data_IF_361933580792
#
_entry.id   IF_361933580792
#
_cell.length_a   1.000
_cell.length_b   1.000
_cell.length_c   1.000
_cell.angle_alpha   90.00
_cell.angle_beta   90.00
_cell.angle_gamma   90.00
#
_symmetry.space_group_name_H-M   'P 1'
#
loop_
_entity.id
_entity.type
_entity.pdbx_description
1 polymer ?
#
# COMPACT_ATOMS: atom_id res chain seq x y z
N UNK A 1 -15.87 -8.54 -24.86
CA UNK A 1 -17.52 -7.67 -24.62
C UNK A 1 -16.80 -6.10 -23.98
N UNK A 2 -16.67 -5.14 -24.55
CA UNK A 2 -15.97 -3.86 -23.90
C UNK A 2 -17.04 -2.98 -23.53
N UNK A 3 -16.99 -2.58 -21.99
CA UNK A 3 -18.33 -2.12 -21.81
C UNK A 3 -17.91 -0.54 -22.11
N UNK A 4 -18.27 -0.21 -23.11
CA UNK A 4 -18.82 1.65 -22.98
C UNK A 4 -19.17 2.18 -21.94
N UNK A 5 -18.12 2.41 -20.87
CA UNK A 5 -18.26 3.50 -20.02
C UNK A 5 -18.88 4.95 -20.90
N UNK A 6 -20.10 4.79 -19.71
CA UNK A 6 -21.08 6.24 -20.02
C UNK A 6 -20.16 7.22 -19.01
N UNK A 7 -19.57 7.49 -19.41
CA UNK A 7 -18.70 9.28 -19.36
C UNK A 7 -20.04 9.61 -19.59
N UNK A 8 -20.98 10.25 -18.71
CA UNK A 8 -22.05 11.28 -18.31
C UNK A 8 -20.49 12.27 -17.74
N UNK A 9 -19.71 13.14 -18.48
CA UNK A 9 -19.07 13.84 -18.55
C UNK A 9 -20.10 14.84 -17.81
N UNK A 10 -20.13 14.87 -16.65
CA UNK A 10 -21.74 15.82 -16.06
C UNK A 10 -20.44 17.75 -16.21
N UNK A 11 -21.04 18.05 -17.62
CA UNK A 11 -19.95 18.93 -18.02
C UNK A 11 -20.13 20.24 -16.96
N UNK A 12 -18.82 20.52 -16.42
CA UNK A 12 -18.77 22.03 -15.29
C UNK A 12 -19.55 22.96 -16.24
N UNK A 13 -20.89 23.52 -16.43
CA UNK A 13 -21.01 24.38 -16.57
C UNK A 13 -21.02 25.55 -15.73
N UNK A 14 -19.63 26.32 -15.22
CA UNK A 14 -19.45 27.19 -15.05
C UNK A 14 -20.58 28.17 -15.42
N UNK A 15 -21.49 28.40 -14.70
CA UNK A 15 -22.41 29.52 -15.26
C UNK A 15 -21.72 30.90 -15.76
N UNK A 16 -21.91 31.15 -16.33
CA UNK A 16 -20.91 32.26 -17.14
C UNK A 16 -21.11 33.53 -16.20
N UNK A 17 -20.04 34.51 -16.10
CA UNK A 17 -19.91 35.11 -14.75
C UNK A 17 -21.30 36.16 -14.82
N UNK A 18 -21.72 36.43 -16.35
CA UNK A 18 -22.49 36.92 -16.50
C UNK A 18 -24.08 36.40 -16.45
N UNK A 19 -24.37 35.35 -15.88
CA UNK A 19 -25.52 34.73 -14.98
C UNK A 19 -25.45 35.02 -13.78
N UNK A 20 -24.46 34.94 -13.17
CA UNK A 20 -24.15 35.22 -11.94
C UNK A 20 -24.49 36.67 -11.56
N UNK A 21 -24.12 37.63 -12.53
CA UNK A 21 -24.49 38.84 -12.40
C UNK A 21 -25.75 38.90 -13.17
N UNK A 22 -26.23 38.99 -13.85
CA UNK A 22 -27.89 38.84 -14.23
C UNK A 22 -28.88 38.10 -13.18
N UNK A 23 -28.22 37.53 -12.27
CA UNK A 23 -28.71 37.02 -10.95
C UNK A 23 -28.67 37.87 -10.09
N UNK A 24 -28.05 38.14 -9.60
CA UNK A 24 -27.78 39.18 -8.72
C UNK A 24 -28.01 40.35 -8.86
N UNK A 25 -28.57 40.86 -9.80
CA UNK A 25 -29.17 41.97 -10.61
C UNK A 25 -30.76 41.86 -10.41
N UNK A 26 -31.13 40.90 -10.67
CA UNK A 26 -32.54 40.09 -10.87
C UNK A 26 -33.23 40.34 -9.24
N UNK A 27 -32.50 39.51 -8.36
CA UNK A 27 -32.36 39.78 -6.94
C UNK A 27 -32.43 41.12 -6.02
N UNK A 28 -31.26 41.95 -6.99
CA UNK A 28 -31.55 43.41 -6.37
C UNK A 28 -32.75 44.12 -6.99
N UNK A 29 -32.99 44.09 -7.99
CA UNK A 29 -34.58 44.49 -8.40
C UNK A 29 -35.69 44.22 -7.93
N UNK A 30 -35.85 42.94 -7.50
CA UNK A 30 -36.84 42.12 -6.65
C UNK A 30 -37.01 42.65 -5.23
N UNK A 31 -35.64 42.66 -4.75
CA UNK A 31 -35.62 43.29 -3.48
C UNK A 31 -36.06 44.96 -3.38
N UNK A 32 -35.96 45.70 -4.11
CA UNK A 32 -36.39 46.79 -4.58
C UNK A 32 -37.74 46.85 -4.45
N UNK A 33 -38.15 46.31 -5.69
CA UNK A 33 -39.66 45.93 -5.88
C UNK A 33 -40.31 45.65 -4.51
N UNK A 34 -39.56 44.71 -3.53
CA UNK A 34 -40.34 44.36 -3.03
C UNK A 34 -40.50 45.26 -1.24
N UNK A 35 -39.45 46.13 -1.39
CA UNK A 35 -39.21 46.71 -0.21
C UNK A 35 -39.71 48.27 -0.71
N UNK A 36 -40.11 48.40 -2.01
CA UNK A 36 -41.22 49.64 -1.79
C UNK A 36 -42.57 49.14 -1.78
N UNK A 37 -42.96 48.02 -2.40
CA UNK A 37 -43.92 47.52 -2.04
C UNK A 37 -44.49 46.68 -0.44
N UNK A 38 -43.30 46.83 0.79
CA UNK A 38 -43.78 46.95 1.65
C UNK A 38 -43.98 48.71 2.29
N UNK A 39 -43.27 49.26 1.69
CA UNK A 39 -43.14 51.16 2.13
C UNK A 39 -44.28 51.00 2.04
N UNK A 40 -44.98 51.13 0.53
CA UNK A 40 -46.28 51.71 0.32
C UNK A 40 -47.54 50.72 1.08
N UNK A 41 -47.64 49.56 1.68
CA UNK A 41 -48.43 48.74 2.19
C UNK A 41 -48.68 49.05 3.44
N UNK A 42 -47.63 48.86 4.17
CA UNK A 42 -47.41 49.02 5.71
C UNK A 42 -46.68 50.59 6.14
N UNK A 43 -46.72 51.50 5.34
CA UNK A 43 -46.77 53.02 5.41
C UNK A 43 -45.21 52.78 6.65
N UNK A 44 -44.54 54.18 6.93
CA UNK A 44 -43.58 54.17 7.90
C UNK A 44 -43.35 53.79 9.02
N UNK A 45 -42.63 53.22 9.47
CA UNK A 45 -42.37 51.81 10.91
C UNK A 45 -42.89 52.78 12.13
N UNK A 46 -42.81 54.14 12.03
CA UNK A 46 -43.00 55.34 12.88
C UNK A 46 -44.21 55.28 12.85
N UNK A 47 -45.03 55.78 14.21
CA UNK A 47 -46.00 56.30 14.42
C UNK A 47 -46.81 57.06 13.57
N UNK A 48 -48.20 56.98 12.76
CA UNK A 48 -48.54 58.16 12.02
C UNK A 48 -49.16 59.36 12.30
N UNK A 49 -48.60 60.25 11.52
CA UNK A 49 -49.18 61.93 11.80
C UNK A 49 -50.37 61.71 12.52
N UNK A 50 -51.22 61.38 11.59
CA UNK A 50 -52.66 61.56 11.99
C UNK A 50 -53.13 60.85 13.60
N UNK A 51 -51.96 59.77 13.70
CA UNK A 51 -52.18 59.50 15.31
C UNK A 51 -51.84 60.35 16.27
N UNK A 52 -50.62 61.19 15.97
CA UNK A 52 -49.53 61.87 16.61
C UNK A 52 -49.96 63.15 16.93
N UNK A 53 -50.82 63.63 16.19
CA UNK A 53 -52.04 64.72 15.74
C UNK A 53 -52.99 64.73 16.90
N UNK A 54 -53.95 63.38 16.86
CA UNK A 54 -54.93 63.07 17.74
C UNK A 54 -54.60 63.06 18.89
N UNK A 55 -53.30 62.30 19.23
CA UNK A 55 -53.08 61.41 20.03
C UNK A 55 -51.43 61.00 20.59
N UNK A 56 -51.26 62.86 20.61
CA UNK A 56 -49.16 62.92 20.99
C UNK A 56 -49.51 63.44 22.27
N UNK A 57 -49.69 64.01 22.48
CA UNK A 57 -49.74 64.45 24.14
C UNK A 57 -50.12 63.39 24.99
N UNK A 58 -51.10 62.46 25.26
CA UNK A 58 -50.75 61.36 25.86
C UNK A 58 -50.03 60.33 25.40
N UNK A 59 -49.50 60.56 24.19
CA UNK A 59 -48.24 59.49 23.95
C UNK A 59 -46.75 59.98 24.40
N UNK A 60 -46.67 61.03 24.60
CA UNK A 60 -45.78 61.68 25.46
C UNK A 60 -45.41 61.58 27.00
N UNK A 61 -46.83 61.95 27.15
CA UNK A 61 -47.07 61.39 28.63
C UNK A 61 -46.39 59.61 29.31
N UNK A 62 -47.16 58.87 28.24
CA UNK A 62 -47.00 57.88 28.38
C UNK A 62 -45.26 57.37 27.96
N UNK A 63 -44.76 57.53 27.07
CA UNK A 63 -43.75 57.29 27.04
C UNK A 63 -42.52 58.17 27.79
N UNK A 64 -42.85 58.89 28.92
CA UNK A 64 -42.02 59.83 30.05
C UNK A 64 -42.42 58.57 31.24
N UNK A 65 -43.51 58.12 31.01
CA UNK A 65 -43.98 57.47 32.29
C UNK A 65 -43.01 55.80 32.19
N UNK A 66 -43.02 55.29 31.03
CA UNK A 66 -42.33 54.38 30.38
C UNK A 66 -40.41 54.60 30.78
N UNK A 67 -40.09 55.45 30.15
CA UNK A 67 -38.79 56.15 30.78
C UNK A 67 -38.24 56.24 32.32
N UNK A 68 -39.51 56.51 32.98
CA UNK A 68 -38.81 56.65 33.93
C UNK A 68 -38.40 55.50 34.83
N UNK A 69 -37.09 55.65 35.65
CA UNK A 69 -36.22 54.69 36.26
C UNK A 69 -37.40 53.42 36.80
N UNK A 70 -38.66 54.28 38.23
CA UNK A 70 -39.08 53.47 39.29
C UNK A 70 -39.78 52.53 37.82
N UNK A 71 -40.55 52.90 36.87
CA UNK A 71 -41.61 52.14 35.87
C UNK A 71 -40.79 51.02 35.29
N UNK A 72 -39.36 51.11 34.53
CA UNK A 72 -38.75 50.43 34.07
C UNK A 72 -38.48 49.05 35.30
N UNK A 73 -38.32 48.93 36.47
CA UNK A 73 -38.16 48.52 37.02
C UNK A 73 -39.39 47.64 37.61
N UNK A 74 -40.80 48.53 37.64
CA UNK A 74 -41.89 47.66 37.91
C UNK A 74 -42.19 46.93 36.57
N UNK A 75 -41.96 47.03 35.63
CA UNK A 75 -42.60 46.69 33.62
C UNK A 75 -41.59 45.11 34.34
N UNK A 76 -40.17 44.82 34.25
CA UNK A 76 -39.10 43.79 35.09
C UNK A 76 -39.83 43.02 36.17
N UNK A 77 -40.17 43.42 36.86
CA UNK A 77 -40.21 42.96 38.28
C UNK A 77 -41.66 43.81 39.27
N UNK A 78 -42.69 43.11 38.73
CA UNK A 78 -43.91 44.06 38.97
C UNK A 78 -44.18 43.43 40.86
N UNK A 79 -43.45 42.14 41.47
CA UNK A 79 -43.68 42.29 42.54
C UNK A 79 -42.46 42.63 43.49
N UNK A 80 -41.68 42.94 43.14
CA UNK A 80 -40.56 43.13 44.06
C UNK A 80 -40.65 44.83 44.14
N UNK A 81 -41.32 45.40 42.96
CA UNK A 81 -41.24 47.22 43.15
C UNK A 81 -42.97 47.43 42.79
N UNK A 82 -43.75 46.87 43.42
CA UNK A 82 -45.24 47.45 43.71
C UNK A 82 -45.22 49.09 43.86
N UNK A 83 -46.10 49.96 43.25
CA UNK A 83 -46.59 50.94 43.43
C UNK A 83 -46.49 51.49 44.63
N UNK A 84 -45.49 52.24 45.49
CA UNK A 84 -45.46 52.76 46.39
C UNK A 84 -46.34 53.73 47.37
N UNK A 85 -46.32 55.02 46.16
CA UNK A 85 -47.33 56.42 46.26
C UNK A 85 -48.33 55.85 45.17
N UNK A 86 -49.10 57.02 45.70
CA UNK A 86 -50.25 57.17 44.90
C UNK A 86 -49.70 57.46 43.21
N UNK A 87 -49.18 58.87 43.34
CA UNK A 87 -49.09 58.50 41.56
C UNK A 87 -48.28 57.81 40.99
N UNK A 88 -47.95 56.80 41.59
CA UNK A 88 -47.07 55.36 40.71
C UNK A 88 -48.18 54.75 40.61
N UNK A 89 -49.56 54.46 41.28
CA UNK A 89 -50.00 53.57 40.74
C UNK A 89 -51.24 54.66 39.70
N UNK A 90 -51.10 55.24 39.77
CA UNK A 90 -51.79 56.27 38.82
C UNK A 90 -51.36 56.00 37.20
N UNK A 91 -49.57 56.42 37.27
CA UNK A 91 -48.68 56.31 36.30
C UNK A 91 -49.01 54.68 35.94
N UNK A 92 -48.77 54.11 36.80
CA UNK A 92 -49.04 52.32 36.31
C UNK A 92 -50.25 51.97 35.87
N UNK A 93 -51.65 52.75 36.15
CA UNK A 93 -52.80 52.46 35.85
C UNK A 93 -52.65 53.26 33.99
N UNK A 94 -52.51 54.46 34.20
CA UNK A 94 -52.35 55.09 33.04
C UNK A 94 -52.11 53.94 31.96
N UNK A 95 -50.74 53.93 31.88
CA UNK A 95 -49.89 52.94 30.82
C UNK A 95 -51.24 51.79 30.72
N UNK A 96 -51.26 51.02 31.51
CA UNK A 96 -52.13 49.76 31.30
C UNK A 96 -53.65 50.05 30.31
N UNK A 97 -54.31 51.25 31.12
CA UNK A 97 -54.93 51.71 30.27
C UNK A 97 -54.61 52.37 29.03
N UNK A 98 -54.04 53.14 28.63
CA UNK A 98 -53.69 53.57 27.10
C UNK A 98 -52.90 52.38 26.27
N UNK A 99 -52.04 51.24 26.54
CA UNK A 99 -51.75 50.00 26.53
C UNK A 99 -53.16 49.79 25.85
N UNK A 100 -54.27 49.09 26.71
CA UNK A 100 -55.44 48.53 26.09
C UNK A 100 -56.38 49.17 25.41
N UNK A 101 -56.02 50.50 24.55
CA UNK A 101 -56.75 51.73 23.67
C UNK A 101 -56.56 50.73 22.25
N UNK A 102 -57.68 50.25 21.78
CA UNK A 102 -57.67 50.30 20.09
C UNK A 102 -56.81 50.61 19.24
N UNK A 103 -56.81 51.63 19.40
CA UNK A 103 -55.86 52.59 18.15
C UNK A 103 -54.62 52.71 18.51
N UNK A 104 -54.25 52.36 19.92
CA UNK A 104 -52.92 52.31 19.89
C UNK A 104 -52.66 50.91 19.35
N UNK A 105 -52.83 50.03 19.98
CA UNK A 105 -52.96 48.64 19.68
C UNK A 105 -53.30 48.59 18.14
N UNK A 106 -53.72 48.77 17.54
CA UNK A 106 -53.86 49.02 15.94
C UNK A 106 -52.28 49.63 15.31
N UNK A 107 -52.01 50.69 15.82
CA UNK A 107 -50.99 51.10 15.42
C UNK A 107 -49.55 50.33 15.51
N UNK A 108 -49.43 50.08 17.12
CA UNK A 108 -48.83 48.91 17.66
C UNK A 108 -48.16 47.94 16.67
N UNK A 109 -49.49 47.07 16.18
CA UNK A 109 -49.71 46.33 14.96
C UNK A 109 -49.34 46.74 13.91
N UNK A 110 -49.37 47.69 13.04
CA UNK A 110 -48.91 48.25 12.07
C UNK A 110 -47.49 48.29 11.80
N UNK A 111 -46.98 48.87 12.84
CA UNK A 111 -45.54 48.97 13.14
C UNK A 111 -44.67 47.48 13.40
N UNK A 112 -45.63 46.79 13.65
CA UNK A 112 -44.62 45.27 14.08
C UNK A 112 -44.71 44.64 12.71
N UNK A 113 -45.90 44.70 12.36
CA UNK A 113 -46.00 43.70 10.73
C UNK A 113 -44.95 44.84 9.58
N UNK A 114 -44.96 45.50 9.81
CA UNK A 114 -44.10 46.60 9.09
C UNK A 114 -42.36 45.84 9.29
N UNK A 115 -42.05 46.08 10.33
CA UNK A 115 -40.61 45.28 10.89
C UNK A 115 -40.76 43.64 10.46
N UNK A 116 -41.89 42.91 10.88
CA UNK A 116 -41.38 41.56 10.27
C UNK A 116 -41.71 41.31 8.54
N UNK A 117 -42.72 42.23 7.95
CA UNK A 117 -42.07 42.29 6.55
C UNK A 117 -40.86 42.18 6.24
N UNK A 118 -40.38 43.60 6.42
CA UNK A 118 -38.81 43.67 5.78
C UNK A 118 -38.27 42.61 6.72
N UNK A 119 -38.31 41.82 7.86
CA UNK A 119 -37.50 40.95 8.54
C UNK A 119 -37.43 39.65 7.24
N UNK A 120 -38.77 39.04 6.91
CA UNK A 120 -38.96 38.13 6.47
C UNK A 120 -38.35 38.20 4.98
N UNK A 121 -38.52 39.46 3.89
CA UNK A 121 -38.37 40.23 2.76
C UNK A 121 -36.59 39.65 3.24
N UNK A 122 -35.65 40.64 4.05
CA UNK A 122 -34.42 40.18 3.94
C UNK A 122 -34.48 38.63 4.09
N UNK A 123 -34.46 37.81 5.07
CA UNK A 123 -34.47 36.92 5.29
C UNK A 123 -34.50 36.03 3.47
N UNK A 124 -35.55 35.97 2.90
CA UNK A 124 -36.22 35.54 1.86
C UNK A 124 -35.03 35.68 0.70
N UNK A 125 -34.38 36.97 0.39
CA UNK A 125 -33.36 37.13 -0.01
C UNK A 125 -32.17 36.65 -0.05
N UNK A 126 -31.65 36.81 0.94
CA UNK A 126 -30.43 36.12 2.15
C UNK A 126 -30.54 34.43 1.73
N UNK A 127 -31.45 33.93 1.86
CA UNK A 127 -31.76 32.53 1.51
C UNK A 127 -31.50 32.23 0.01
N UNK A 128 -32.30 32.76 -0.64
CA UNK A 128 -32.02 32.79 -2.47
C UNK A 128 -30.65 33.44 -2.92
N UNK A 129 -30.18 34.38 -2.33
CA UNK A 129 -28.84 34.20 -2.49
C UNK A 129 -27.91 33.25 -2.16
N UNK A 130 -27.77 32.61 -1.09
CA UNK A 130 -27.14 31.99 -0.04
C UNK A 130 -27.35 30.62 -1.24
N UNK A 131 -28.77 29.99 -1.39
CA UNK A 131 -29.21 28.80 -2.16
C UNK A 131 -28.39 29.19 -3.71
N UNK A 132 -28.73 30.06 -3.92
CA UNK A 132 -27.65 30.08 -5.47
C UNK A 132 -26.45 29.89 -5.63
N UNK A 133 -25.77 30.74 -4.90
CA UNK A 133 -24.39 30.65 -4.40
C UNK A 133 -23.47 29.76 -4.06
N UNK A 134 -24.41 29.08 -3.35
CA UNK A 134 -23.55 27.85 -2.35
C UNK A 134 -23.61 26.37 -2.78
N UNK A 135 -24.95 26.57 -4.02
CA UNK A 135 -25.34 25.35 -4.55
C UNK A 135 -24.34 24.74 -5.32
N UNK A 136 -23.47 26.06 -6.35
CA UNK A 136 -22.46 25.57 -7.40
C UNK A 136 -21.05 24.78 -6.78
N UNK A 137 -20.27 25.27 -5.49
CA UNK A 137 -19.34 24.56 -4.59
C UNK A 137 -19.61 23.66 -3.48
N UNK A 138 -20.87 23.59 -3.52
CA UNK A 138 -21.22 22.92 -2.59
C UNK A 138 -21.61 21.30 -2.88
N UNK A 139 -22.32 21.00 -4.62
CA UNK A 139 -22.08 20.09 -5.52
C UNK A 139 -20.89 19.45 -5.95
N UNK A 140 -20.04 20.54 -6.11
CA UNK A 140 -18.25 20.20 -6.62
C UNK A 140 -17.75 19.41 -5.76
N UNK A 141 -17.81 20.16 -4.11
CA UNK A 141 -17.23 19.02 -3.21
C UNK A 141 -17.56 17.76 -2.92
N UNK A 142 -18.99 17.62 -3.38
CA UNK A 142 -19.35 16.34 -3.59
C UNK A 142 -19.07 15.50 -4.75
N UNK A 143 -19.00 16.09 -5.58
CA UNK A 143 -18.88 15.32 -6.86
C UNK A 143 -17.50 14.62 -6.97
N UNK A 144 -16.46 15.67 -6.26
CA UNK A 144 -15.22 15.29 -6.33
C UNK A 144 -14.89 14.24 -5.33
N UNK A 145 -15.56 14.21 -4.20
CA UNK A 145 -15.82 13.26 -2.90
C UNK A 145 -16.49 11.59 -3.81
N UNK A 146 -17.23 12.00 -4.35
CA UNK A 146 -17.90 10.62 -5.11
C UNK A 146 -16.56 10.11 -5.78
N UNK A 147 -16.20 11.13 -7.13
CA UNK A 147 -14.89 10.64 -8.09
C UNK A 147 -13.80 10.15 -7.19
N UNK A 148 -13.22 10.57 -5.95
CA UNK A 148 -12.28 9.77 -5.09
C UNK A 148 -12.76 8.83 -4.94
N UNK A 149 -13.88 8.40 -4.08
CA UNK A 149 -14.12 6.69 -3.64
C UNK A 149 -14.23 6.00 -5.00
N UNK A 150 -14.68 6.12 -6.18
CA UNK A 150 -14.58 5.51 -7.50
C UNK A 150 -13.51 5.20 -7.74
N UNK A 151 -12.37 6.25 -7.85
CA UNK A 151 -11.09 5.73 -8.36
C UNK A 151 -10.56 5.07 -7.32
N UNK A 152 -10.63 5.41 -6.03
CA UNK A 152 -10.52 4.20 -4.89
C UNK A 152 -11.10 2.84 -5.03
N UNK A 153 -12.02 2.36 -5.48
CA UNK A 153 -12.38 1.13 -5.92
C UNK A 153 -11.92 0.50 -7.27
N UNK A 154 -12.14 1.48 -8.06
CA UNK A 154 -11.53 1.02 -9.31
C UNK A 154 -10.07 0.50 -9.32
N UNK A 155 -9.01 1.14 -8.69
CA UNK A 155 -7.64 0.74 -7.99
C UNK A 155 -7.82 -0.45 -7.38
N UNK A 156 -8.58 -0.43 -6.16
CA UNK A 156 -8.74 -1.77 -5.25
C UNK A 156 -8.99 -3.10 -6.44
N UNK A 157 -10.06 -2.64 -6.88
CA UNK A 157 -10.64 -3.94 -8.11
C UNK A 157 -9.30 -4.44 -9.10
N UNK A 158 -8.26 -3.17 -9.60
CA UNK A 158 -7.40 -3.86 -10.75
C UNK A 158 -6.23 -4.39 -9.55
N UNK A 159 -5.70 -3.69 -8.34
CA UNK A 159 -4.82 -4.67 -7.69
C UNK A 159 -5.02 -5.86 -7.18
N UNK A 160 -6.68 -6.30 -6.92
CA UNK A 160 -7.16 -7.29 -6.72
C UNK A 160 -6.69 -8.23 -8.59
N UNK A 161 -7.09 -7.96 -9.23
CA UNK A 161 -7.08 -8.75 -10.47
C UNK A 161 -5.42 -9.09 -10.91
N UNK A 162 -4.52 -8.09 -10.70
CA UNK A 162 -3.18 -7.76 -10.61
C UNK A 162 -2.51 -9.18 -9.72
N UNK A 163 -3.04 -9.00 -8.49
CA UNK A 163 -2.46 -10.39 -7.60
C UNK A 163 -2.96 -11.35 -8.09
N UNK A 164 -4.32 -11.61 -8.17
CA UNK A 164 -4.60 -12.90 -8.63
C UNK A 164 -3.67 -13.77 -10.03
N UNK A 165 -3.58 -12.88 -10.90
CA UNK A 165 -2.32 -12.73 -11.99
C UNK A 165 -1.40 -13.40 -11.62
N UNK A 166 -1.02 -12.53 -10.73
CA UNK A 166 0.60 -13.06 -9.97
C UNK A 166 0.57 -14.15 -9.32
N UNK A 167 -0.70 -14.75 -8.04
CA UNK A 167 -0.19 -16.35 -7.76
C UNK A 167 -1.15 -17.24 -8.95
N UNK A 168 -1.78 -16.99 -9.69
CA UNK A 168 -1.89 -18.28 -11.10
C UNK A 168 -0.42 -18.25 -11.70
N UNK A 169 0.39 -16.98 -11.95
CA UNK A 169 1.64 -17.52 -12.43
C UNK A 169 2.62 -18.03 -11.35
N UNK A 170 2.73 -17.35 -10.14
CA UNK A 170 2.98 -18.30 -9.04
C UNK A 170 3.16 -19.62 -9.43
N UNK A 171 1.73 -19.94 -9.14
CA UNK A 171 1.36 -21.64 -9.43
C UNK A 171 1.88 -22.47 -10.52
N UNK A 172 1.66 -21.77 -11.73
CA UNK A 172 2.49 -22.70 -13.08
C UNK A 172 3.96 -22.45 -12.51
N UNK A 173 4.48 -21.44 -12.12
CA UNK A 173 5.67 -21.89 -12.19
C UNK A 173 6.18 -22.91 -11.09
N UNK A 174 5.40 -22.88 -9.77
CA UNK A 174 5.37 -24.10 -8.83
C UNK A 174 5.39 -25.37 -9.16
N UNK A 175 4.41 -25.42 -10.13
CA UNK A 175 4.09 -26.68 -11.02
C UNK A 175 5.34 -27.23 -11.67
N UNK A 176 5.60 -26.32 -12.71
CA UNK A 176 7.04 -26.48 -13.32
C UNK A 176 7.99 -26.27 -13.12
N UNK A 177 8.15 -26.43 -11.97
CA UNK A 177 9.58 -26.36 -10.74
C UNK A 177 9.33 -27.71 -10.34
N UNK A 178 8.38 -28.83 -9.68
CA UNK A 178 7.93 -30.17 -9.41
C UNK A 178 8.28 -30.80 -10.85
N UNK A 179 8.13 -30.60 -12.12
CA UNK A 179 8.42 -31.49 -12.86
C UNK A 179 10.16 -31.50 -13.44
N UNK A 180 10.20 -30.39 -13.52
CA UNK A 180 12.20 -29.87 -13.61
C UNK A 180 12.57 -30.86 -12.56
N UNK A 181 12.33 -30.78 -11.33
CA UNK A 181 12.88 -31.80 -9.63
C UNK A 181 12.50 -33.30 -10.10
N UNK A 182 11.83 -33.63 -10.64
CA UNK A 182 11.34 -34.84 -10.97
C UNK A 182 12.15 -35.37 -12.01
N UNK A 183 12.16 -34.68 -13.11
CA UNK A 183 12.92 -34.97 -14.17
C UNK A 183 14.67 -34.71 -14.00
N UNK A 184 15.24 -34.21 -13.03
CA UNK A 184 16.25 -33.91 -12.83
C UNK A 184 16.45 -35.56 -11.34
N UNK A 185 15.95 -35.76 -10.94
CA UNK A 185 15.73 -36.89 -9.84
C UNK A 185 15.66 -38.14 -10.69
N UNK A 186 14.90 -38.33 -11.86
CA UNK A 186 15.63 -39.68 -13.00
C UNK A 186 16.70 -39.11 -13.93
N UNK A 187 17.20 -38.18 -14.53
CA UNK A 187 18.65 -38.40 -14.45
C UNK A 187 19.36 -38.61 -13.92
N UNK A 188 19.44 -37.89 -12.43
CA UNK A 188 20.31 -38.78 -11.63
C UNK A 188 20.47 -40.13 -11.05
N UNK A 189 19.33 -40.82 -10.98
CA UNK A 189 19.37 -42.25 -10.96
C UNK A 189 19.55 -42.98 -12.10
N UNK A 190 19.19 -42.29 -13.41
CA UNK A 190 19.99 -42.70 -14.52
C UNK A 190 21.77 -42.66 -14.41
N UNK A 191 21.95 -41.46 -14.53
CA UNK A 191 23.68 -41.32 -14.42
C UNK A 191 24.42 -42.24 -13.22
N UNK A 192 23.72 -42.24 -11.73
CA UNK A 192 23.81 -43.01 -11.02
C UNK A 192 23.97 -44.95 -11.38
N UNK A 193 23.06 -45.19 -11.72
CA UNK A 193 23.28 -46.13 -12.36
C UNK A 193 24.29 -46.73 -13.27
N UNK A 194 24.19 -45.92 -14.59
CA UNK A 194 25.68 -45.58 -15.77
C UNK A 194 27.15 -45.58 -14.97
N UNK A 195 27.26 -44.76 -14.27
CA UNK A 195 28.26 -44.75 -13.37
C UNK A 195 28.79 -46.03 -12.52
N UNK A 196 27.84 -46.59 -11.76
CA UNK A 196 27.99 -47.79 -10.93
C UNK A 196 28.10 -48.94 -12.14
N UNK A 197 27.45 -49.01 -13.12
CA UNK A 197 27.82 -49.89 -14.32
C UNK A 197 29.06 -49.85 -14.99
N UNK A 198 29.41 -48.65 -14.72
CA UNK A 198 30.89 -48.17 -15.24
C UNK A 198 32.07 -48.57 -14.62
N UNK A 199 31.92 -48.43 -12.51
CA UNK A 199 33.10 -48.83 -11.75
C UNK A 199 32.82 -50.74 -11.60
N UNK A 200 31.71 -51.02 -11.77
CA UNK A 200 31.82 -52.24 -12.14
C UNK A 200 32.86 -53.61 -13.01
N UNK A 201 32.77 -52.59 -14.46
CA UNK A 201 32.99 -52.84 -15.57
C UNK A 201 34.83 -52.42 -15.43
N UNK A 202 34.86 -51.27 -15.14
CA UNK A 202 36.44 -50.98 -14.26
C UNK A 202 37.09 -52.10 -13.21
N UNK A 203 36.28 -52.16 -11.91
CA UNK A 203 36.61 -53.17 -10.89
C UNK A 203 36.96 -54.37 -11.61
N UNK A 204 36.37 -55.21 -12.48
CA UNK A 204 36.07 -56.22 -13.09
C UNK A 204 37.61 -56.87 -13.83
N UNK A 205 37.89 -55.73 -15.18
CA UNK A 205 38.89 -55.25 -15.57
C UNK A 205 40.34 -55.00 -15.21
N UNK A 206 40.22 -54.60 -13.64
CA UNK A 206 41.11 -54.14 -12.97
C UNK A 206 41.82 -55.32 -12.34
N UNK A 207 40.76 -56.41 -11.74
CA UNK A 207 40.87 -57.86 -11.10
C UNK A 207 41.66 -58.49 -12.28
N UNK A 208 41.00 -58.45 -13.56
CA UNK A 208 41.59 -59.23 -14.46
C UNK A 208 43.17 -58.92 -14.68
N UNK A 209 43.77 -57.64 -14.35
CA UNK A 209 44.51 -57.15 -14.61
C UNK A 209 45.68 -58.03 -13.27
N UNK A 210 45.40 -57.59 -12.91
CA UNK A 210 46.12 -58.10 -11.18
C UNK A 210 46.23 -59.53 -11.09
N UNK A 211 45.37 -60.52 -11.76
CA UNK A 211 45.24 -61.84 -11.91
C UNK A 211 46.54 -62.22 -12.74
N UNK A 212 46.67 -61.54 -13.74
CA UNK A 212 47.78 -61.69 -15.04
C UNK A 212 49.02 -61.47 -14.39
N UNK A 213 48.85 -59.91 -14.02
CA UNK A 213 50.26 -59.83 -13.32
C UNK A 213 50.73 -60.33 -11.80
N UNK A 214 49.88 -61.35 -11.22
CA UNK A 214 50.27 -62.12 -10.57
C UNK A 214 50.48 -63.49 -10.37
N UNK A 215 50.01 -64.02 -11.84
CA UNK A 215 51.09 -64.98 -12.82
C UNK A 215 51.86 -65.01 -13.28
N UNK A 216 52.53 -63.34 -13.30
CA UNK A 216 53.63 -63.24 -14.22
C UNK A 216 54.70 -63.20 -13.22
N UNK A 217 54.19 -62.46 -12.31
CA UNK A 217 54.90 -62.27 -10.88
C UNK A 217 55.76 -64.23 -10.52
N UNK A 218 54.11 -65.01 -10.22
CA UNK A 218 55.03 -66.22 -9.95
C UNK A 218 55.71 -66.99 -11.04
N UNK A 219 55.34 -66.80 -12.25
CA UNK A 219 56.39 -67.63 -13.58
C UNK A 219 58.04 -66.76 -13.19
N UNK A 220 58.13 -65.46 -13.11
CA UNK A 220 59.31 -64.64 -13.17
C UNK A 220 59.78 -65.54 -11.57
N UNK A 221 58.99 -65.71 -10.59
CA UNK A 221 60.20 -66.30 -9.27
C UNK A 221 60.25 -67.66 -9.15
N UNK A 222 59.25 -68.67 -9.76
CA UNK A 222 59.58 -69.88 -10.51
C UNK A 222 61.45 -69.82 -11.00
N UNK A 223 61.12 -68.97 -12.39
CA UNK A 223 62.10 -69.03 -13.47
C UNK A 223 63.44 -68.37 -12.47
N UNK A 224 63.39 -67.57 -11.50
CA UNK A 224 64.38 -67.24 -10.07
C UNK A 224 64.99 -68.34 -9.40
N UNK A 225 63.62 -68.67 -9.17
CA UNK A 225 64.08 -69.72 -7.76
C UNK A 225 65.26 -71.27 -8.71
N UNK A 226 64.85 -71.43 -9.83
CA UNK A 226 65.07 -72.75 -10.96
C UNK A 226 66.73 -71.95 -11.28
N UNK A 227 67.06 -71.04 -11.63
CA UNK A 227 68.36 -70.03 -11.94
C UNK A 227 69.34 -70.24 -10.64
N UNK A 228 68.53 -69.78 -9.09
CA UNK A 228 69.51 -69.97 -8.05
C UNK A 228 69.79 -71.45 -7.48
N UNK A 229 68.55 -72.36 -8.19
CA UNK A 229 69.09 -73.70 -7.97
C UNK A 229 70.60 -74.20 -8.51
N UNK A 230 70.14 -74.03 -9.95
CA UNK A 230 71.27 -74.25 -11.19
C UNK A 230 72.71 -73.59 -10.70
N UNK A 231 72.39 -72.25 -10.31
CA UNK A 231 73.86 -71.70 -9.77
C UNK A 231 74.37 -72.58 -8.54
N UNK A 232 73.52 -72.97 -7.65
CA UNK A 232 74.01 -73.42 -6.12
C UNK A 232 74.91 -74.64 -6.76
N UNK A 233 74.33 -75.31 -7.33
CA UNK A 233 74.05 -76.66 -7.77
C UNK A 233 75.68 -76.37 -9.09
N UNK A 234 76.12 -75.57 -9.55
CA UNK A 234 77.39 -75.46 -10.25
C UNK A 234 78.29 -74.80 -9.00
N UNK A 235 78.19 -73.93 -8.44
CA UNK A 235 79.31 -73.94 -7.29
C UNK A 235 79.71 -74.96 -6.56
N UNK A 236 78.25 -75.62 -6.08
CA UNK A 236 78.89 -76.82 -5.21
C UNK A 236 79.68 -78.16 -6.44
N UNK A 237 79.22 -78.08 -7.25
CA UNK A 237 80.07 -79.22 -8.65
C UNK A 237 81.56 -78.64 -8.68
N UNK A 238 82.14 -77.21 -8.78
CA UNK A 238 83.07 -76.87 -9.15
C UNK A 238 83.79 -77.14 -7.74
N UNK A 239 83.15 -76.69 -6.56
CA UNK A 239 83.75 -76.71 -5.22
C UNK A 239 84.30 -78.37 -4.87
N UNK A 240 83.40 -79.03 -5.51
CA UNK A 240 83.85 -80.70 -5.72
C UNK A 240 84.56 -81.08 -6.33
N UNK A 241 84.83 -80.55 -8.08
CA UNK A 241 85.63 -80.45 -8.43
C UNK A 241 87.06 -80.24 -7.99
N UNK A 242 87.13 -78.65 -7.57
CA UNK A 242 88.25 -78.07 -6.57
C UNK A 242 88.73 -78.98 -5.49
N UNK A 243 87.73 -79.57 -5.02
CA UNK A 243 88.80 -80.46 -3.74
C UNK A 243 88.88 -81.71 -4.02
N UNK A 244 88.57 -82.35 -6.20
CA UNK A 244 88.71 -83.08 -6.60
C UNK A 244 90.49 -82.89 -6.85
N UNK A 245 90.71 -81.72 -7.43
CA UNK A 245 91.58 -80.92 -8.12
C UNK A 245 92.67 -81.20 -7.04
N UNK A 246 92.42 -80.60 -6.16
CA UNK A 246 93.65 -80.88 -4.66
C UNK A 246 93.73 -81.51 -4.48
N UNK A 247 92.86 -83.18 -4.43
CA UNK A 247 93.63 -84.22 -4.00
C UNK A 247 93.91 -84.99 -4.96
N UNK A 248 94.17 -84.45 -6.03
CA UNK A 248 95.19 -84.80 -6.95
C UNK A 248 96.68 -84.18 -8.00
N UNK A 249 96.74 -82.80 -6.97
CA UNK A 249 98.00 -82.71 -6.89
C UNK A 249 99.16 -82.90 -7.28
N UNK A 250 99.48 -83.27 -8.04
CA UNK A 250 100.69 -84.04 -8.56
C UNK A 250 101.79 -83.48 -9.37
N UNK A 251 102.67 -83.46 -9.09
CA UNK A 251 103.89 -82.40 -9.53
C UNK A 251 104.28 -83.00 -10.79
N UNK A 252 104.29 -83.96 -11.18
CA UNK A 252 104.32 -84.32 -12.79
C UNK A 252 103.01 -83.46 -13.64
N UNK A 253 101.80 -83.46 -12.89
CA UNK A 253 100.63 -83.44 -14.05
C UNK A 253 100.63 -82.14 -14.32
N UNK A 254 101.12 -81.06 -13.18
CA UNK A 254 100.81 -79.56 -13.20
C UNK A 254 101.62 -79.20 -14.76
N UNK A 255 103.51 -79.73 -14.51
CA UNK A 255 104.17 -79.41 -15.70
C UNK A 255 103.54 -79.78 -17.06
N UNK A 256 102.72 -80.74 -17.53
CA UNK A 256 102.01 -80.67 -18.48
C UNK A 256 101.40 -79.84 -18.75
N UNK A 257 100.32 -79.58 -17.70
CA UNK A 257 99.02 -78.68 -18.15
C UNK A 257 99.71 -77.41 -18.45
N UNK A 258 100.77 -76.57 -17.63
CA UNK A 258 101.55 -75.69 -17.95
C UNK A 258 102.18 -76.09 -19.37
N UNK A 259 102.56 -76.49 -19.70
CA UNK A 259 102.91 -77.01 -21.36
C UNK A 259 101.95 -77.00 -22.37
N UNK A 260 100.43 -77.28 -21.65
CA UNK A 260 99.91 -77.33 -22.78
C UNK A 260 98.91 -76.20 -22.74
N UNK A 261 98.88 -74.87 -21.66
CA UNK A 261 98.61 -74.14 -21.68
C UNK A 261 98.99 -72.98 -22.52
N UNK A 262 100.74 -73.09 -22.62
CA UNK A 262 101.60 -72.52 -23.02
C UNK A 262 101.47 -72.59 -24.72
N UNK A 263 100.92 -74.15 -24.88
CA UNK A 263 100.33 -74.19 -26.59
C UNK A 263 99.52 -73.14 -26.89
N UNK A 264 98.48 -73.00 -25.92
CA UNK A 264 97.18 -72.36 -26.44
C UNK A 264 97.38 -71.50 -26.53
N UNK A 265 98.25 -70.37 -25.78
CA UNK A 265 98.05 -69.20 -26.16
C UNK A 265 98.94 -68.99 -26.78
N UNK A 266 100.29 -69.81 -27.63
CA UNK A 266 100.89 -69.41 -28.81
C UNK A 266 99.96 -69.93 -29.94
N UNK A 267 98.44 -70.44 -29.86
CA UNK A 267 97.60 -70.55 -30.64
C UNK A 267 96.66 -69.34 -30.86
N UNK A 268 96.24 -68.79 -29.72
CA UNK A 268 95.54 -67.42 -29.55
C UNK A 268 96.18 -66.24 -30.04
N UNK A 269 97.20 -65.72 -29.78
CA UNK A 269 98.28 -64.76 -30.50
C UNK A 269 98.63 -64.84 -31.97
#
# INVERSE_FOLDING_TARGET
>A
MTRAGTERHWMRRKLPRELHWQFALAALALYILGSTLGVTVFRSPNLSEAYLEAHGGEHREYLEIKKSEWFMLHEERPLLHPPATEEQHEMAEFVKKYEARPWFQEERSRASHYVLYFRVLNALVLVALFGWFLRTPLLDLLDGRIGEVRRGLEQAADARAETGRLEAEAGRRIGAFMEVEEQVKREAEDTLARDAERMERAFEARRAELEKDTEERVRAERHRAHAALRAGLVEEAVALAERACRAAADTDRLDAEVETFTRLLERAS
#
